data_IF_865717599625
#
_entry.id   IF_865717599625
#
_cell.length_a   1.000
_cell.length_b   1.000
_cell.length_c   1.000
_cell.angle_alpha   90.00
_cell.angle_beta   90.00
_cell.angle_gamma   90.00
#
_symmetry.space_group_name_H-M   'P 1'
#
loop_
_entity.id
_entity.type
_entity.pdbx_description
1 polymer ?
#
# COMPACT_ATOMS: atom_id res chain seq x y z
N UNK A 1 5.43 -8.31 -25.43
CA UNK A 1 4.50 -7.75 -26.29
C UNK A 1 5.10 -6.60 -25.80
N UNK A 2 5.89 -6.01 -25.89
CA UNK A 2 6.75 -4.36 -25.57
C UNK A 2 7.11 -3.68 -26.87
N UNK A 3 6.50 -4.27 -27.98
CA UNK A 3 7.44 -3.50 -29.27
C UNK A 3 6.51 -2.35 -29.98
N UNK A 4 5.27 -2.19 -29.44
CA UNK A 4 4.25 -1.28 -30.29
C UNK A 4 3.69 -0.27 -29.96
N UNK A 5 4.53 0.59 -29.49
CA UNK A 5 4.18 1.92 -28.64
C UNK A 5 5.26 2.79 -29.05
N UNK A 6 4.43 3.68 -30.05
CA UNK A 6 6.08 5.16 -30.50
C UNK A 6 6.58 5.26 -29.14
N UNK A 7 7.70 5.78 -28.54
CA UNK A 7 8.51 6.81 -27.67
C UNK A 7 9.49 6.16 -27.27
N UNK A 8 10.04 7.23 -26.49
CA UNK A 8 11.99 6.66 -26.02
C UNK A 8 11.09 5.95 -24.69
N UNK A 9 12.08 4.94 -23.94
CA UNK A 9 11.93 4.10 -22.77
C UNK A 9 12.87 4.79 -21.89
N UNK A 10 12.42 5.05 -20.79
CA UNK A 10 12.94 5.21 -19.86
C UNK A 10 13.23 4.44 -18.52
N UNK A 11 13.95 4.08 -17.73
CA UNK A 11 14.15 2.93 -16.75
C UNK A 11 14.92 3.88 -15.77
N UNK A 12 13.69 2.92 -14.59
CA UNK A 12 13.94 3.79 -13.27
C UNK A 12 15.12 2.36 -12.47
N UNK A 13 15.60 2.29 -11.84
CA UNK A 13 16.73 1.36 -11.35
C UNK A 13 16.77 2.00 -9.52
N UNK A 14 16.30 1.21 -8.95
CA UNK A 14 16.26 0.75 -7.67
C UNK A 14 17.34 -0.41 -6.87
N UNK A 15 17.86 0.35 -6.46
CA UNK A 15 19.43 -0.84 -5.43
C UNK A 15 18.75 -1.49 -4.69
N UNK A 16 17.77 -1.07 -3.67
CA UNK A 16 16.78 -1.96 -2.63
C UNK A 16 15.60 -1.58 -3.42
N UNK A 17 15.04 -3.08 -3.10
CA UNK A 17 13.73 -3.57 -3.61
C UNK A 17 12.82 -3.10 -1.84
N UNK A 18 12.01 -2.06 -1.65
CA UNK A 18 11.36 -1.49 -1.18
C UNK A 18 10.28 -1.21 -1.49
N UNK A 19 9.14 -2.34 -0.77
CA UNK A 19 7.72 -2.05 -1.33
C UNK A 19 6.74 -0.92 -1.46
N UNK A 20 7.07 -0.55 -0.06
CA UNK A 20 6.09 1.21 0.52
C UNK A 20 6.92 2.54 -0.94
N UNK A 21 8.44 2.38 -0.60
CA UNK A 21 8.77 3.34 -1.65
C UNK A 21 8.67 3.07 -3.32
N UNK A 22 8.40 2.07 -3.41
CA UNK A 22 8.12 1.78 -5.20
C UNK A 22 6.57 1.90 -5.30
N UNK A 23 5.64 1.31 -4.13
CA UNK A 23 4.21 2.37 -4.53
C UNK A 23 4.54 3.77 -4.71
N UNK A 24 4.72 4.48 -3.84
CA UNK A 24 4.79 5.78 -3.48
C UNK A 24 5.04 6.32 -4.65
N UNK A 25 6.52 5.84 -5.55
CA UNK A 25 6.84 6.05 -6.57
C UNK A 25 5.92 5.90 -8.16
N UNK A 26 5.31 4.93 -8.16
CA UNK A 26 4.20 4.31 -9.17
C UNK A 26 3.26 5.31 -8.77
N UNK A 27 2.75 5.77 -8.02
CA UNK A 27 1.44 6.95 -7.44
C UNK A 27 2.24 7.95 -7.69
N UNK A 28 3.13 8.49 -7.92
CA UNK A 28 3.51 10.07 -7.95
C UNK A 28 3.70 10.19 -9.20
N UNK A 29 4.18 8.81 -10.21
CA UNK A 29 4.34 8.35 -11.80
C UNK A 29 2.60 8.87 -12.75
N UNK A 30 1.92 7.89 -11.61
CA UNK A 30 0.51 8.01 -12.04
C UNK A 30 -0.65 9.46 -12.21
N UNK A 31 0.43 10.14 -11.18
CA UNK A 31 -0.75 11.37 -9.87
C UNK A 31 0.38 13.06 -11.56
N UNK A 32 1.24 12.41 -11.97
CA UNK A 32 2.21 13.51 -12.60
C UNK A 32 2.06 13.39 -13.94
N UNK A 33 1.24 12.55 -14.23
CA UNK A 33 0.78 11.91 -15.75
C UNK A 33 -0.10 11.01 -15.97
N UNK A 34 -1.46 11.31 -15.38
CA UNK A 34 -2.77 10.72 -15.61
C UNK A 34 -3.02 10.45 -16.75
N UNK A 35 -3.53 9.16 -17.16
CA UNK A 35 -4.02 8.44 -18.64
C UNK A 35 -4.45 9.12 -18.81
N UNK A 36 -5.06 9.30 -20.30
CA UNK A 36 -6.10 10.00 -21.28
C UNK A 36 -7.07 9.87 -21.30
N UNK A 37 -8.48 9.69 -20.38
CA UNK A 37 -9.40 9.16 -20.79
C UNK A 37 -9.41 8.97 -22.09
N UNK A 38 -10.47 7.65 -22.60
CA UNK A 38 -10.58 7.63 -23.96
C UNK A 38 -11.66 8.64 -23.94
N UNK A 39 -11.66 9.65 -25.52
CA UNK A 39 -12.99 10.37 -26.08
C UNK A 39 -13.44 9.95 -25.97
N UNK A 40 -15.14 10.06 -25.29
CA UNK A 40 -16.51 9.98 -25.63
C UNK A 40 -17.14 9.88 -27.19
N UNK A 41 -17.58 9.23 -28.16
CA UNK A 41 -18.07 8.95 -29.35
C UNK A 41 -18.36 10.41 -29.77
N UNK A 42 -19.27 11.50 -28.68
CA UNK A 42 -19.93 12.62 -29.14
C UNK A 42 -18.80 13.54 -29.02
N UNK A 43 -17.92 13.42 -28.10
CA UNK A 43 -16.60 14.62 -28.20
C UNK A 43 -15.66 14.25 -29.55
N UNK A 44 -15.61 13.49 -30.02
CA UNK A 44 -15.18 12.69 -31.14
C UNK A 44 -15.73 13.55 -32.23
N UNK A 45 -17.22 13.38 -32.48
CA UNK A 45 -18.32 14.17 -33.33
C UNK A 45 -17.93 15.17 -33.56
N UNK A 46 -18.12 16.02 -32.10
CA UNK A 46 -18.12 17.64 -31.65
C UNK A 46 -16.55 18.01 -32.52
N UNK A 47 -15.60 17.56 -32.05
CA UNK A 47 -14.07 18.34 -32.47
C UNK A 47 -13.88 17.64 -33.82
N UNK A 48 -15.20 17.26 -34.72
CA UNK A 48 -14.79 17.06 -36.15
C UNK A 48 -15.45 17.66 -36.70
N UNK A 49 -16.19 18.44 -36.00
CA UNK A 49 -17.49 19.20 -36.53
C UNK A 49 -16.83 20.80 -36.23
N UNK A 50 -16.08 21.23 -35.16
CA UNK A 50 -15.63 22.56 -34.86
C UNK A 50 -14.18 22.33 -35.81
N UNK A 51 -13.90 21.21 -36.18
CA UNK A 51 -12.65 21.35 -37.63
C UNK A 51 -13.07 21.61 -39.24
N UNK A 52 -14.62 21.22 -39.29
CA UNK A 52 -15.42 21.04 -40.41
C UNK A 52 -15.67 22.29 -40.44
N UNK A 53 -16.36 23.10 -39.43
CA UNK A 53 -16.64 24.39 -39.70
C UNK A 53 -15.64 25.40 -39.78
N UNK A 54 -16.09 26.53 -40.53
CA UNK A 54 -15.27 27.44 -41.60
C UNK A 54 -15.49 28.48 -40.81
N UNK A 55 -14.46 29.94 -40.38
CA UNK A 55 -14.38 30.65 -39.55
C UNK A 55 -15.69 31.57 -39.55
N UNK A 56 -16.03 31.50 -38.29
CA UNK A 56 -17.06 32.63 -38.01
C UNK A 56 -16.71 34.55 -38.52
N UNK A 57 -15.79 34.31 -38.56
CA UNK A 57 -15.49 36.19 -38.94
C UNK A 57 -14.29 36.26 -40.07
N UNK A 58 -15.04 36.93 -41.43
CA UNK A 58 -14.10 36.64 -42.30
C UNK A 58 -12.92 38.21 -41.82
N UNK A 59 -11.36 37.83 -42.05
CA UNK A 59 -10.60 38.71 -42.36
C UNK A 59 -9.80 38.72 -41.03
N UNK A 60 -9.79 37.77 -39.69
CA UNK A 60 -9.00 36.85 -38.73
C UNK A 60 -7.95 36.20 -39.25
N UNK A 61 -6.47 36.60 -39.53
CA UNK A 61 -6.07 34.88 -39.23
C UNK A 61 -5.65 34.43 -38.01
N UNK A 62 -6.77 32.91 -37.69
CA UNK A 62 -6.25 32.77 -36.39
C UNK A 62 -4.93 31.84 -36.12
N UNK A 63 -4.04 32.63 -35.25
CA UNK A 63 -2.75 32.24 -34.54
C UNK A 63 -2.69 30.82 -34.54
N UNK A 64 -2.38 30.08 -35.04
CA UNK A 64 -2.21 28.60 -34.61
C UNK A 64 -1.35 28.30 -33.62
N UNK A 65 -2.21 28.41 -32.21
CA UNK A 65 -1.54 27.66 -31.56
C UNK A 65 -1.00 26.31 -31.16
N UNK A 66 0.55 26.15 -31.47
CA UNK A 66 0.76 24.50 -31.08
C UNK A 66 0.46 23.98 -29.58
N UNK A 67 -0.43 23.26 -29.57
CA UNK A 67 -1.25 22.32 -28.36
C UNK A 67 -0.06 21.91 -28.15
N UNK A 68 -0.23 22.27 -26.38
CA UNK A 68 0.84 22.02 -25.92
C UNK A 68 0.85 20.09 -25.56
N UNK A 69 2.21 19.53 -25.99
CA UNK A 69 1.93 18.22 -26.08
C UNK A 69 2.16 17.87 -24.54
N UNK A 70 1.25 17.04 -23.60
CA UNK A 70 1.30 16.80 -22.74
C UNK A 70 1.70 15.35 -23.11
N UNK A 71 3.24 14.82 -22.39
CA UNK A 71 3.74 13.66 -22.83
C UNK A 71 3.16 12.54 -21.54
N UNK A 72 2.99 11.82 -21.99
CA UNK A 72 1.97 10.26 -21.63
C UNK A 72 2.58 9.20 -20.99
N UNK A 73 3.10 8.79 -20.26
CA UNK A 73 3.47 7.93 -19.36
C UNK A 73 2.97 6.78 -19.08
N UNK A 74 3.74 5.60 -19.47
CA UNK A 74 3.05 4.13 -19.17
C UNK A 74 3.78 3.43 -18.31
N UNK A 75 3.37 2.81 -17.75
CA UNK A 75 4.09 1.97 -17.15
C UNK A 75 4.28 0.91 -17.68
N UNK A 76 5.26 0.09 -18.21
CA UNK A 76 4.95 -1.01 -19.21
C UNK A 76 5.25 -2.39 -18.62
N UNK A 77 6.38 -2.51 -17.72
CA UNK A 77 6.90 -3.78 -16.66
C UNK A 77 7.65 -3.17 -15.97
N UNK A 78 8.19 -4.10 -15.12
CA UNK A 78 9.56 -4.22 -14.01
C UNK A 78 10.75 -5.27 -13.97
N UNK A 79 11.96 -5.20 -14.43
CA UNK A 79 12.40 -6.32 -13.55
C UNK A 79 12.75 -6.40 -12.31
N UNK A 80 12.62 -7.65 -11.84
CA UNK A 80 13.05 -7.45 -10.18
C UNK A 80 13.52 -9.09 -10.18
N UNK A 81 14.96 -9.03 -9.70
CA UNK A 81 15.50 -10.34 -9.37
C UNK A 81 15.52 -11.43 -10.33
N UNK A 82 15.41 -11.10 -12.07
CA UNK A 82 15.49 -11.12 -13.24
C UNK A 82 14.26 -11.98 -13.73
N UNK A 83 13.25 -11.66 -12.82
CA UNK A 83 11.56 -12.02 -13.42
C UNK A 83 11.53 -10.85 -14.34
N UNK A 84 10.57 -11.07 -15.06
CA UNK A 84 9.76 -9.48 -15.93
C UNK A 84 8.21 -9.79 -15.03
N UNK A 85 7.99 -8.45 -14.49
CA UNK A 85 6.63 -8.04 -14.30
C UNK A 85 6.36 -7.29 -14.41
N UNK A 86 4.53 -8.03 -15.28
CA UNK A 86 3.77 -6.99 -15.88
C UNK A 86 2.89 -6.32 -15.14
N UNK A 87 2.52 -5.16 -15.54
CA UNK A 87 1.84 -4.05 -14.61
C UNK A 87 0.87 -4.40 -13.38
N UNK A 88 0.43 -5.49 -13.80
CA UNK A 88 -0.45 -6.09 -12.95
C UNK A 88 0.41 -6.73 -11.76
N UNK A 89 0.93 -7.40 -12.31
CA UNK A 89 2.11 -8.62 -11.23
C UNK A 89 2.79 -7.09 -9.70
N UNK A 90 2.95 -6.27 -10.67
CA UNK A 90 3.79 -4.73 -10.39
C UNK A 90 3.22 -4.49 -9.19
N UNK A 91 1.71 -4.24 -9.44
CA UNK A 91 0.68 -3.75 -8.24
C UNK A 91 1.17 -4.80 -6.87
N UNK A 92 0.93 -6.00 -7.19
CA UNK A 92 0.85 -6.95 -6.49
C UNK A 92 2.15 -6.94 -5.62
N UNK A 93 2.82 -6.41 -6.22
CA UNK A 93 4.32 -6.50 -5.56
C UNK A 93 4.61 -4.84 -4.63
N UNK A 94 3.93 -4.09 -5.07
CA UNK A 94 3.99 -3.03 -4.37
C UNK A 94 2.86 -2.98 -3.03
N UNK A 95 1.93 -4.05 -2.71
CA UNK A 95 0.75 -3.97 -1.76
C UNK A 95 1.93 -5.40 -0.74
N UNK A 96 3.24 -5.79 -0.69
CA UNK A 96 3.77 -6.39 -0.10
C UNK A 96 4.06 -5.86 1.33
N UNK A 97 3.79 -6.28 2.52
CA UNK A 97 4.55 -5.98 3.77
C UNK A 97 6.03 -5.72 3.71
N UNK A 98 6.57 -4.92 4.64
CA UNK A 98 8.25 -4.63 4.82
C UNK A 98 8.79 -5.93 5.58
N UNK A 99 9.96 -5.75 5.31
CA UNK A 99 10.61 -6.95 6.34
C UNK A 99 9.94 -7.38 7.98
N UNK A 100 10.38 -6.18 8.45
CA UNK A 100 10.48 -6.32 9.74
C UNK A 100 8.53 -6.57 10.38
N UNK A 101 7.74 -6.10 9.07
CA UNK A 101 6.07 -6.82 9.38
C UNK A 101 5.81 -8.46 8.77
N UNK A 102 6.67 -8.66 8.10
CA UNK A 102 7.00 -10.31 8.23
C UNK A 102 7.59 -10.92 9.06
N UNK A 103 8.02 -10.67 9.47
CA UNK A 103 9.53 -10.29 10.93
C UNK A 103 8.40 -11.21 12.08
N UNK A 104 7.62 -9.85 12.05
CA UNK A 104 6.30 -9.96 13.51
C UNK A 104 5.33 -10.38 13.20
N UNK A 105 4.84 -11.14 11.77
CA UNK A 105 3.66 -11.79 11.68
C UNK A 105 4.59 -13.33 12.06
N UNK A 106 5.58 -13.66 11.26
CA UNK A 106 6.30 -15.43 11.73
C UNK A 106 6.12 -15.55 13.34
N UNK A 107 6.87 -13.96 14.24
CA UNK A 107 6.80 -14.14 15.30
C UNK A 107 5.34 -14.29 15.96
N UNK A 108 4.43 -13.55 15.60
CA UNK A 108 3.30 -13.16 15.90
C UNK A 108 2.34 -15.00 15.76
N UNK A 109 2.49 -15.79 14.64
CA UNK A 109 2.24 -16.95 14.36
C UNK A 109 2.82 -17.85 15.41
N UNK A 110 4.00 -17.90 15.82
CA UNK A 110 4.63 -18.55 16.41
C UNK A 110 4.35 -18.46 18.21
N UNK A 111 4.26 -16.83 18.35
CA UNK A 111 3.47 -16.74 20.02
C UNK A 111 2.44 -16.75 20.61
N UNK A 112 1.35 -16.80 19.31
CA UNK A 112 -0.25 -17.49 19.78
C UNK A 112 -0.13 -18.91 20.08
N UNK A 113 0.02 -19.64 19.45
CA UNK A 113 -0.19 -21.08 20.36
C UNK A 113 1.07 -21.28 21.50
N UNK A 114 2.57 -20.60 21.51
CA UNK A 114 2.84 -20.86 22.49
C UNK A 114 2.45 -20.14 23.85
N UNK A 115 1.66 -19.28 23.61
CA UNK A 115 1.11 -18.40 25.08
C UNK A 115 -0.16 -19.24 25.19
N UNK A 116 -0.76 -19.89 24.31
CA UNK A 116 -1.97 -20.59 24.32
C UNK A 116 -1.62 -22.05 24.94
N UNK A 117 -0.61 -23.24 25.09
CA UNK A 117 0.09 -23.88 25.05
C UNK A 117 0.41 -23.41 27.14
N UNK A 118 1.31 -22.75 26.92
CA UNK A 118 1.38 -21.98 28.11
C UNK A 118 0.19 -22.06 29.20
N UNK A 119 -0.92 -21.05 28.80
CA UNK A 119 -1.63 -20.89 29.52
C UNK A 119 -2.44 -22.52 30.15
N UNK A 120 -2.99 -23.26 28.72
CA UNK A 120 -3.25 -24.56 29.31
C UNK A 120 -2.40 -25.42 30.63
N UNK A 121 -1.03 -24.80 30.27
CA UNK A 121 0.28 -26.04 31.26
C UNK A 121 -0.32 -25.50 32.44
N UNK A 122 -0.42 -23.66 32.80
CA UNK A 122 -0.64 -23.67 33.67
C UNK A 122 -1.72 -23.17 34.43
N UNK A 123 -2.42 -23.61 33.88
CA UNK A 123 -3.97 -23.68 34.23
C UNK A 123 -4.02 -25.58 34.94
N UNK A 124 -3.58 -26.22 33.81
CA UNK A 124 -3.38 -27.59 34.27
C UNK A 124 -2.61 -28.18 35.51
N UNK A 125 -1.44 -27.24 35.84
CA UNK A 125 -0.96 -27.20 37.28
C UNK A 125 -1.22 -26.62 38.44
N UNK A 126 -2.91 -26.14 37.86
CA UNK A 126 -3.25 -25.68 39.21
C UNK A 126 -3.30 -24.39 39.62
N UNK A 127 -2.34 -23.64 38.56
CA UNK A 127 -2.41 -22.44 38.83
C UNK A 127 -3.57 -21.09 38.93
N UNK A 128 -4.50 -21.72 38.50
CA UNK A 128 -5.68 -20.97 39.14
C UNK A 128 -6.37 -21.18 40.75
N UNK A 129 -5.80 -22.69 41.41
CA UNK A 129 -5.80 -22.67 42.29
C UNK A 129 -4.70 -22.13 43.23
N UNK A 130 -3.94 -21.98 42.53
CA UNK A 130 -2.50 -21.78 44.05
C UNK A 130 -2.71 -19.92 43.84
N UNK A 131 -3.30 -19.31 42.63
CA UNK A 131 -3.35 -17.55 42.78
C UNK A 131 -4.62 -17.58 43.84
N UNK A 132 -5.83 -18.69 43.88
CA UNK A 132 -7.08 -17.77 44.88
C UNK A 132 -6.56 -18.02 45.89
N UNK A 133 -6.06 -18.90 46.09
CA UNK A 133 -5.11 -19.43 47.31
C UNK A 133 -3.99 -18.18 48.46
N UNK A 134 -3.54 -17.75 47.08
CA UNK A 134 -2.46 -16.69 47.86
C UNK A 134 -3.06 -15.22 47.79
N UNK A 135 -4.25 -15.32 46.96
CA UNK A 135 -5.06 -13.96 47.71
C UNK A 135 -6.05 -14.14 48.47
N UNK A 136 -6.56 -15.04 49.25
CA UNK A 136 -7.15 -15.19 50.60
C UNK A 136 -6.27 -15.10 51.51
N UNK A 137 -4.73 -15.66 51.11
CA UNK A 137 -3.69 -15.45 52.15
C UNK A 137 -3.19 -14.13 52.34
N UNK A 138 -3.14 -13.08 51.33
CA UNK A 138 -2.88 -12.11 51.54
C UNK A 138 -3.79 -11.04 51.93
N UNK A 139 -4.94 -11.34 51.78
CA UNK A 139 -6.45 -10.88 52.31
C UNK A 139 -5.86 -10.93 54.04
N UNK A 140 -5.65 -12.17 54.36
CA UNK A 140 -5.68 -12.25 55.69
C UNK A 140 -4.27 -11.16 56.12
N UNK A 141 -3.69 -11.84 55.75
CA UNK A 141 -2.81 -10.55 56.06
C UNK A 141 -2.42 -9.79 56.27
N UNK A 142 -3.79 -8.87 55.22
CA UNK A 142 -3.72 -7.70 55.49
C UNK A 142 -4.57 -7.19 56.47
N UNK A 143 -5.67 -7.84 56.68
CA UNK A 143 -6.72 -8.26 57.13
C UNK A 143 -6.20 -7.75 59.32
N UNK A 144 -5.08 -8.55 59.47
CA UNK A 144 -4.37 -8.89 60.75
C UNK A 144 -3.22 -7.16 60.65
N UNK A 145 -2.97 -6.83 59.68
CA UNK A 145 -2.39 -5.77 59.65
C UNK A 145 -3.08 -4.55 60.62
N UNK A 146 -4.25 -4.27 60.29
CA UNK A 146 -5.42 -3.82 60.95
C UNK A 146 -5.64 -3.57 62.40
N UNK A 147 -5.51 -4.90 62.90
CA UNK A 147 -5.35 -4.84 64.31
C UNK A 147 -4.76 -4.47 65.23
N UNK A 148 -3.29 -4.90 64.87
CA UNK A 148 -2.69 -4.23 65.86
C UNK A 148 -1.85 -3.42 66.16
N UNK A 149 -2.73 -2.07 66.15
CA UNK A 149 -2.14 -0.97 66.95
C UNK A 149 -3.41 -0.20 67.54
N UNK A 150 -3.72 0.08 69.02
CA UNK A 150 -4.07 0.76 69.94
C UNK A 150 -2.80 1.76 70.65
N UNK A 151 -3.20 2.49 70.99
CA UNK A 151 -1.84 3.97 71.43
C UNK A 151 -1.06 3.38 72.50
#
# INVERSE_FOLDING_TARGET
MLHDLPGGYAVLSLPILDPPHLNAILRAMDRSVPPRPPKTPEQIAKEEEEKKADPDQPGRRVKRQRKTLVPDLKVMGALIEGKILLPDRMKEVTQLPTLDTLRAQIVGLLSSPATQLAAVLSEASGGKLARTLEGFKKALEEGEGSAGTPP
#
